data_IF_034879866134
#
_entry.id   IF_034879866134
#
_cell.length_a   1.000
_cell.length_b   1.000
_cell.length_c   1.000
_cell.angle_alpha   90.00
_cell.angle_beta   90.00
_cell.angle_gamma   90.00
#
_symmetry.space_group_name_H-M   'P 1'
#
loop_
_entity.id
_entity.type
_entity.pdbx_description
1 polymer ?
#
# COMPACT_ATOMS: atom_id res chain seq x y z
N UNK A 1 7.42 -0.53 -7.41
CA UNK A 1 7.74 1.09 -7.99
C UNK A 1 8.32 1.11 -9.08
N UNK A 2 9.33 0.83 -10.08
CA UNK A 2 9.83 1.35 -10.82
C UNK A 2 9.13 1.12 -11.89
N UNK A 3 8.09 -0.04 -12.16
CA UNK A 3 7.23 -0.63 -13.59
C UNK A 3 5.80 0.72 -13.20
N UNK A 4 5.54 1.53 -12.23
CA UNK A 4 4.86 2.11 -12.27
C UNK A 4 5.16 3.27 -12.81
N UNK A 5 6.29 3.60 -12.37
CA UNK A 5 7.05 5.05 -12.86
C UNK A 5 7.19 5.07 -14.21
N UNK A 6 7.79 4.04 -15.34
CA UNK A 6 8.02 3.54 -16.30
C UNK A 6 6.23 3.89 -17.23
N UNK A 7 5.36 3.25 -16.79
CA UNK A 7 4.55 3.56 -17.13
C UNK A 7 3.53 5.03 -17.22
N UNK A 8 4.03 5.80 -15.98
CA UNK A 8 3.48 7.15 -15.88
C UNK A 8 4.39 8.00 -17.19
N UNK A 9 5.50 7.81 -17.07
CA UNK A 9 6.44 8.48 -17.61
C UNK A 9 6.03 8.26 -19.41
N UNK A 10 5.38 7.08 -20.16
CA UNK A 10 4.64 6.79 -21.06
C UNK A 10 3.30 6.63 -21.35
N UNK A 11 2.84 7.53 -20.68
CA UNK A 11 1.36 8.18 -20.54
C UNK A 11 0.53 7.11 -20.28
N UNK A 12 0.73 5.72 -20.25
CA UNK A 12 -0.06 4.81 -19.53
C UNK A 12 -0.49 5.02 -17.63
N UNK A 13 -1.35 5.56 -17.90
CA UNK A 13 -1.86 6.09 -16.54
C UNK A 13 -2.40 5.31 -16.00
N UNK A 14 -3.45 4.71 -16.33
CA UNK A 14 -4.87 3.19 -15.65
C UNK A 14 -3.46 2.11 -15.07
N UNK A 15 -2.27 1.73 -16.05
CA UNK A 15 -1.95 0.87 -15.72
C UNK A 15 -0.48 1.26 -14.76
N UNK A 16 -0.12 1.83 -14.65
CA UNK A 16 0.43 3.14 -13.53
C UNK A 16 0.06 2.98 -12.26
N UNK A 17 -1.31 3.30 -11.98
CA UNK A 17 -2.23 3.49 -11.11
C UNK A 17 -2.63 2.09 -10.68
N UNK A 18 -2.46 1.21 -11.29
CA UNK A 18 -2.51 -0.25 -10.75
C UNK A 18 -1.20 -0.80 -10.39
N UNK A 19 -0.36 -0.64 -10.99
CA UNK A 19 1.09 -1.38 -10.40
C UNK A 19 1.59 -0.28 -9.11
N UNK A 20 1.35 1.05 -8.82
CA UNK A 20 1.01 1.49 -7.84
C UNK A 20 0.13 0.69 -6.39
N UNK A 21 -0.68 0.77 -7.00
CA UNK A 21 -2.10 0.05 -5.36
C UNK A 21 -1.55 -1.39 -5.69
N UNK A 22 -0.70 -2.17 -6.50
CA UNK A 22 -0.07 -3.73 -6.01
C UNK A 22 1.37 -3.50 -5.50
N UNK A 23 1.96 -2.83 -5.91
CA UNK A 23 3.16 -2.20 -4.91
C UNK A 23 3.04 -2.01 -3.64
N UNK A 24 2.34 -0.89 -2.93
CA UNK A 24 1.80 -0.45 -1.94
C UNK A 24 0.78 -1.43 -1.24
N UNK A 25 0.33 -2.38 -2.03
CA UNK A 25 -0.09 -3.75 -1.39
C UNK A 25 0.56 -4.75 -0.53
N UNK A 26 1.69 -5.25 -1.77
CA UNK A 26 2.70 -6.00 -1.12
C UNK A 26 4.20 -5.42 -0.11
N UNK A 27 3.99 -4.38 -0.17
CA UNK A 27 4.79 -3.53 0.84
C UNK A 27 3.82 -3.77 1.85
N UNK A 28 2.42 -3.22 2.31
CA UNK A 28 2.16 -3.38 3.28
C UNK A 28 2.19 -4.95 3.89
N UNK A 29 1.81 -5.96 3.32
CA UNK A 29 1.99 -7.21 3.35
C UNK A 29 3.08 -8.09 3.53
N UNK A 30 4.35 -7.59 3.42
CA UNK A 30 5.82 -7.72 3.65
C UNK A 30 5.88 -6.70 5.27
N UNK A 31 5.55 -6.01 5.59
CA UNK A 31 5.98 -5.05 6.54
C UNK A 31 4.53 -5.98 7.97
N UNK A 32 3.89 -6.48 7.23
CA UNK A 32 2.64 -7.42 8.49
C UNK A 32 3.45 -8.36 8.59
N UNK A 33 3.70 -9.23 8.05
CA UNK A 33 4.70 -10.33 7.81
C UNK A 33 5.70 -10.38 8.83
N UNK A 34 6.30 -9.33 8.68
CA UNK A 34 7.49 -9.07 9.70
C UNK A 34 7.20 -8.43 11.19
N UNK A 35 6.33 -7.78 11.11
CA UNK A 35 5.84 -7.50 12.74
C UNK A 35 5.24 -8.55 13.52
N UNK A 36 4.12 -9.27 12.65
CA UNK A 36 3.51 -10.15 13.08
C UNK A 36 3.26 -11.35 12.94
N UNK A 37 3.98 -11.84 11.78
CA UNK A 37 4.26 -13.44 11.26
C UNK A 37 2.99 -13.77 10.72
N UNK A 38 1.95 -13.25 10.51
CA UNK A 38 0.74 -13.33 9.61
C UNK A 38 0.40 -13.05 8.28
N UNK A 39 0.75 -13.48 7.48
CA UNK A 39 -0.04 -13.06 5.88
C UNK A 39 -1.42 -12.38 5.83
N UNK A 40 -1.48 -10.86 5.61
CA UNK A 40 -3.04 -10.62 6.11
C UNK A 40 -3.86 -11.12 4.82
N UNK A 41 -5.19 -11.30 4.58
CA UNK A 41 -5.93 -12.09 3.86
C UNK A 41 -6.78 -10.53 3.42
N UNK A 42 -6.25 -9.38 3.05
CA UNK A 42 -7.31 -8.68 2.81
C UNK A 42 -6.22 -7.76 1.66
N UNK A 43 -7.23 -6.33 0.62
CA UNK A 43 -6.05 -6.54 -0.30
C UNK A 43 -6.63 -4.72 0.24
N UNK A 44 -7.40 -4.44 1.00
CA UNK A 44 -7.24 -3.06 1.75
C UNK A 44 -6.20 -2.43 2.31
N UNK A 45 -5.38 -1.24 1.67
CA UNK A 45 -4.26 -0.97 1.94
C UNK A 45 -4.59 0.04 3.28
N UNK A 46 -5.83 0.69 3.19
CA UNK A 46 -6.14 1.25 4.23
C UNK A 46 -6.68 0.25 5.93
N UNK A 47 -6.93 -0.73 5.87
CA UNK A 47 -7.62 -1.80 6.81
C UNK A 47 -5.59 -2.58 7.03
N UNK A 48 -5.00 -2.56 6.09
CA UNK A 48 -3.23 -3.04 6.31
C UNK A 48 -2.72 -2.10 7.21
N UNK A 49 -2.55 -0.40 6.35
CA UNK A 49 -1.98 0.20 7.28
C UNK A 49 -2.27 0.69 8.65
N UNK A 50 -3.47 0.57 9.04
CA UNK A 50 -4.53 0.49 10.18
C UNK A 50 -4.19 -0.57 11.22
N UNK A 51 -4.16 -1.87 10.90
CA UNK A 51 -3.52 -3.11 11.48
C UNK A 51 -2.25 -3.11 12.04
N UNK A 52 -1.08 -1.96 10.89
CA UNK A 52 0.51 -1.60 11.21
C UNK A 52 0.81 -0.56 12.07
N UNK A 53 0.00 0.10 12.05
CA UNK A 53 -0.27 1.10 12.87
C UNK A 53 -0.24 1.15 14.39
N UNK A 54 -1.26 0.20 14.87
CA UNK A 54 -1.50 -0.51 15.83
C UNK A 54 -0.49 -1.28 15.76
N UNK A 55 -0.09 -2.47 16.03
CA UNK A 55 1.31 -2.96 15.88
C UNK A 55 2.18 -2.24 16.45
N UNK A 56 2.55 -1.23 15.78
CA UNK A 56 3.52 -0.15 16.27
C UNK A 56 3.43 0.78 16.88
N UNK A 57 2.04 1.04 17.73
CA UNK A 57 1.71 1.88 18.76
C UNK A 57 2.03 3.26 17.75
N UNK A 58 1.73 3.28 16.57
CA UNK A 58 1.83 4.60 15.78
C UNK A 58 1.03 5.54 15.11
N UNK A 59 0.04 6.20 15.34
CA UNK A 59 -0.66 7.18 14.60
C UNK A 59 -0.36 6.70 12.52
N UNK A 60 -1.66 6.63 12.28
CA UNK A 60 -1.63 6.43 10.49
C UNK A 60 -1.31 8.32 10.68
N UNK A 61 -0.57 8.70 9.70
CA UNK A 61 -0.17 10.00 9.22
C UNK A 61 -1.62 10.22 8.29
N UNK A 62 -1.72 11.42 8.13
CA UNK A 62 -3.53 11.73 7.18
C UNK A 62 -2.51 11.46 5.72
N UNK A 63 -1.68 11.88 5.23
CA UNK A 63 -1.65 11.71 3.68
C UNK A 63 -1.17 10.21 3.31
N UNK A 64 -0.70 9.26 4.11
CA UNK A 64 -0.98 8.02 4.41
C UNK A 64 -2.35 7.22 4.40
N UNK A 65 -3.33 8.13 4.96
CA UNK A 65 -4.84 7.43 4.71
C UNK A 65 -5.40 8.14 3.71
N UNK A 66 -5.09 9.27 3.28
CA UNK A 66 -5.69 9.59 2.14
C UNK A 66 -5.17 8.74 0.85
N UNK A 67 -3.90 8.54 0.49
CA UNK A 67 -3.29 7.96 -0.24
C UNK A 67 -3.83 6.61 -0.57
N UNK A 68 -4.29 5.56 0.15
CA UNK A 68 -4.41 4.66 0.97
C UNK A 68 -6.00 4.28 0.21
N UNK A 69 -6.80 4.95 0.77
CA UNK A 69 -8.09 5.48 0.01
C UNK A 69 -8.27 5.82 -1.58
N UNK A 70 -7.29 7.10 -2.07
CA UNK A 70 -7.02 7.19 -3.52
C UNK A 70 -6.47 6.01 -4.21
N UNK A 71 -5.85 4.98 -3.96
CA UNK A 71 -5.32 3.74 -4.88
C UNK A 71 -6.22 3.07 -4.39
N UNK A 72 -7.50 2.68 -3.89
CA UNK A 72 -8.54 1.25 -3.99
C UNK A 72 -9.60 2.16 -4.70
#
# INVERSE_FOLDING_TARGET
MELARRNFEMGAYDLACFLAQQFAELLLKAALVREAGARPMTHSLYEMAKRLSMIKNVEIGEGVALCAKALE
#
